data_IF_494475078045
#
_entry.id   IF_494475078045
#
_cell.length_a   1.000
_cell.length_b   1.000
_cell.length_c   1.000
_cell.angle_alpha   90.00
_cell.angle_beta   90.00
_cell.angle_gamma   90.00
#
_symmetry.space_group_name_H-M   'P 1'
#
loop_
_entity.id
_entity.type
_entity.pdbx_description
1 polymer ?
#
# COMPACT_ATOMS: atom_id res chain seq x y z
N UNK A 1 -9.87 20.80 -50.98
CA UNK A 1 -10.24 19.60 -50.45
C UNK A 1 -9.87 18.92 -50.58
N UNK A 2 -8.76 18.56 -51.55
CA UNK A 2 -7.86 17.25 -51.39
C UNK A 2 -6.24 17.27 -49.99
N UNK A 3 -5.76 18.83 -49.78
CA UNK A 3 -4.78 18.63 -49.04
C UNK A 3 -5.54 18.57 -47.39
N UNK A 4 -6.83 19.06 -47.52
CA UNK A 4 -6.81 18.66 -45.88
C UNK A 4 -7.60 16.93 -45.85
N UNK A 5 -7.77 17.01 -46.57
CA UNK A 5 -7.94 15.13 -46.18
C UNK A 5 -6.40 14.34 -45.77
N UNK A 6 -5.39 14.49 -47.03
CA UNK A 6 -4.46 14.21 -47.12
C UNK A 6 -3.69 14.46 -45.63
N UNK A 7 -3.42 15.77 -44.94
CA UNK A 7 -3.73 15.85 -43.31
C UNK A 7 -3.95 15.21 -42.25
N UNK A 8 -5.98 15.41 -42.50
CA UNK A 8 -6.05 14.26 -41.97
C UNK A 8 -6.06 12.94 -41.87
N UNK A 9 -5.47 12.16 -42.93
CA UNK A 9 -4.98 10.65 -43.17
C UNK A 9 -3.88 10.69 -42.24
N UNK A 10 -2.75 11.64 -42.59
CA UNK A 10 -1.68 11.57 -42.26
C UNK A 10 -1.52 11.79 -40.43
N UNK A 11 -2.41 12.28 -40.33
CA UNK A 11 -2.26 12.54 -38.28
C UNK A 11 -3.33 11.68 -37.80
N UNK A 12 -4.10 10.51 -38.30
CA UNK A 12 -4.34 9.56 -38.08
C UNK A 12 -3.46 8.59 -37.60
N UNK A 13 -3.13 8.46 -38.37
CA UNK A 13 -1.97 7.25 -39.24
C UNK A 13 -0.84 7.55 -37.78
N UNK A 14 -0.39 8.65 -38.02
CA UNK A 14 0.79 9.13 -37.08
C UNK A 14 0.13 8.66 -35.51
N UNK A 15 -1.32 9.32 -35.24
CA UNK A 15 -1.79 9.36 -33.87
C UNK A 15 -2.00 7.56 -33.70
N UNK A 16 -2.29 7.12 -34.78
CA UNK A 16 -2.49 5.50 -34.29
C UNK A 16 -0.84 4.45 -33.98
N UNK A 17 -0.07 4.72 -34.64
CA UNK A 17 1.43 4.47 -34.95
C UNK A 17 2.11 5.09 -33.96
N UNK A 18 1.90 6.17 -32.78
CA UNK A 18 2.38 6.83 -31.74
C UNK A 18 1.47 5.80 -30.56
N UNK A 19 -0.31 5.48 -30.83
CA UNK A 19 -0.57 4.74 -29.58
C UNK A 19 -0.39 2.96 -29.54
N UNK A 20 -0.05 2.41 -30.31
CA UNK A 20 0.60 1.41 -30.72
C UNK A 20 1.54 1.27 -29.89
N UNK A 21 2.71 1.95 -30.09
CA UNK A 21 4.33 1.91 -29.46
C UNK A 21 3.86 2.60 -28.13
N UNK A 22 3.08 3.23 -27.86
CA UNK A 22 2.64 3.35 -26.33
C UNK A 22 2.05 2.01 -25.54
N UNK A 23 1.24 1.34 -26.46
CA UNK A 23 0.77 0.25 -25.63
C UNK A 23 2.02 -0.98 -25.59
N UNK A 24 2.72 -1.13 -26.84
CA UNK A 24 4.05 -2.09 -26.64
C UNK A 24 4.58 -1.72 -25.56
N UNK A 25 5.07 -0.48 -25.40
CA UNK A 25 6.01 0.14 -24.34
C UNK A 25 5.39 -0.25 -23.17
N UNK A 26 3.61 -0.06 -22.51
CA UNK A 26 3.05 -0.25 -21.04
C UNK A 26 2.93 -1.41 -21.30
N UNK A 27 3.35 -2.74 -22.53
CA UNK A 27 2.87 -3.86 -21.72
C UNK A 27 4.61 -4.80 -21.90
N UNK A 28 5.63 -3.99 -21.96
CA UNK A 28 6.64 -4.08 -22.07
C UNK A 28 7.14 -4.44 -20.46
N UNK A 29 6.99 -3.67 -19.95
CA UNK A 29 7.26 -3.74 -18.56
C UNK A 29 7.44 -5.24 -17.92
N UNK A 30 8.19 -5.72 -17.28
CA UNK A 30 7.99 -7.20 -16.45
C UNK A 30 7.32 -6.70 -15.43
N UNK A 31 6.51 -7.74 -14.81
CA UNK A 31 6.15 -7.60 -14.17
C UNK A 31 6.53 -7.74 -12.52
N UNK A 32 6.18 -6.54 -11.34
CA UNK A 32 6.71 -6.14 -10.39
C UNK A 32 7.63 -7.32 -9.70
N UNK A 33 8.56 -7.04 -8.98
CA UNK A 33 9.36 -8.09 -8.52
C UNK A 33 8.45 -8.89 -7.19
N UNK A 34 7.18 -8.42 -6.42
CA UNK A 34 6.54 -9.00 -5.63
C UNK A 34 6.07 -10.49 -6.61
N UNK A 35 5.05 -9.97 -7.71
CA UNK A 35 4.66 -11.31 -8.71
C UNK A 35 5.45 -12.13 -9.25
N UNK A 36 6.82 -11.33 -9.35
CA UNK A 36 8.42 -12.66 -9.89
C UNK A 36 8.86 -13.73 -8.82
N UNK A 37 8.68 -13.32 -7.63
CA UNK A 37 8.94 -14.05 -6.56
C UNK A 37 8.02 -14.32 -5.52
N UNK A 38 6.63 -14.61 -6.29
CA UNK A 38 5.66 -15.18 -5.45
C UNK A 38 5.56 -14.55 -3.66
N UNK A 39 6.31 -13.54 -3.83
CA UNK A 39 6.08 -13.07 -2.42
C UNK A 39 4.78 -12.36 -1.75
N UNK A 40 4.36 -13.04 -0.40
CA UNK A 40 3.15 -12.81 0.31
C UNK A 40 3.29 -11.80 0.62
N UNK A 41 1.80 -10.73 0.57
CA UNK A 41 2.13 -9.46 0.72
C UNK A 41 2.14 -9.23 2.41
N UNK A 42 2.41 -7.96 2.23
CA UNK A 42 2.69 -7.87 4.17
C UNK A 42 1.78 -6.22 4.18
N UNK A 43 1.19 -6.50 4.99
CA UNK A 43 0.75 -5.12 5.38
C UNK A 43 0.91 -4.64 7.03
N UNK A 44 0.87 -2.77 7.41
CA UNK A 44 1.74 -2.79 7.85
C UNK A 44 0.19 -1.63 9.07
N UNK A 45 0.40 -2.09 10.42
CA UNK A 45 -1.36 -1.67 11.36
C UNK A 45 -0.21 -0.80 12.15
N UNK A 46 -0.71 0.16 12.56
CA UNK A 46 -0.27 1.20 14.33
C UNK A 46 -1.33 1.31 14.74
N UNK A 47 -0.81 1.26 16.22
CA UNK A 47 -2.34 1.45 17.28
C UNK A 47 -1.22 2.28 18.09
N UNK A 48 -2.19 3.70 18.69
CA UNK A 48 -2.24 4.05 19.94
C UNK A 48 -2.89 3.15 20.83
N UNK A 49 -1.99 3.23 22.17
CA UNK A 49 -2.21 2.45 23.28
C UNK A 49 -3.05 4.14 24.14
N UNK A 50 -4.12 4.40 25.08
CA UNK A 50 -4.55 4.64 25.85
C UNK A 50 -3.95 5.33 27.23
N UNK A 51 -2.92 4.62 27.26
CA UNK A 51 -1.91 4.64 28.62
C UNK A 51 -0.87 4.28 28.32
N UNK A 52 0.45 4.52 29.41
CA UNK A 52 1.44 4.95 29.48
C UNK A 52 2.07 3.28 29.64
N UNK A 53 3.36 2.80 28.80
CA UNK A 53 3.57 1.22 28.72
C UNK A 53 4.46 1.21 29.92
N UNK A 54 4.24 0.30 30.84
CA UNK A 54 5.87 -0.32 31.42
C UNK A 54 7.01 -1.22 30.51
N UNK A 55 8.10 -1.23 31.34
CA UNK A 55 8.75 -2.30 30.51
C UNK A 55 8.64 -3.45 30.64
N UNK A 56 7.78 -3.84 31.22
CA UNK A 56 7.40 -5.25 31.64
C UNK A 56 6.48 -5.37 30.52
N UNK A 57 5.31 -4.73 30.16
CA UNK A 57 4.43 -4.58 29.46
C UNK A 57 4.33 -4.54 28.04
N UNK A 58 5.73 -3.80 27.83
CA UNK A 58 6.34 -3.82 26.24
C UNK A 58 6.78 -5.23 26.12
N UNK A 59 7.72 -6.08 27.01
CA UNK A 59 8.34 -7.06 26.97
C UNK A 59 6.87 -7.89 26.61
N UNK A 60 6.01 -8.33 27.46
CA UNK A 60 5.11 -9.14 27.34
C UNK A 60 4.12 -8.84 26.33
N UNK A 61 3.65 -8.18 25.95
CA UNK A 61 3.18 -7.35 24.33
C UNK A 61 4.09 -8.24 23.40
N UNK A 62 5.02 -7.81 23.19
CA UNK A 62 6.06 -7.91 22.23
C UNK A 62 6.57 -10.05 22.41
N UNK A 63 6.16 -10.49 23.02
CA UNK A 63 6.58 -11.96 23.14
C UNK A 63 4.97 -12.55 22.72
N UNK A 64 3.80 -12.25 23.06
CA UNK A 64 2.54 -12.45 22.63
C UNK A 64 2.37 -12.21 21.48
N UNK A 65 3.26 -11.40 20.70
CA UNK A 65 2.77 -10.57 19.01
C UNK A 65 3.89 -11.36 17.99
N UNK A 66 5.17 -12.12 19.06
CA UNK A 66 6.10 -12.76 18.10
C UNK A 66 5.37 -14.42 17.89
N UNK A 67 4.78 -14.77 19.14
CA UNK A 67 4.30 -16.03 18.90
C UNK A 67 2.62 -15.94 17.86
N UNK A 68 2.44 -15.37 17.58
CA UNK A 68 1.09 -14.75 16.94
C UNK A 68 1.76 -15.19 15.31
N UNK A 69 0.95 -16.26 14.54
CA UNK A 69 1.09 -17.07 13.58
C UNK A 69 0.82 -15.61 12.16
N UNK A 70 1.07 -15.71 11.16
CA UNK A 70 0.83 -14.31 10.71
C UNK A 70 1.81 -12.89 10.84
N UNK A 71 2.23 -12.99 12.33
CA UNK A 71 3.03 -11.23 12.33
C UNK A 71 4.35 -11.73 11.81
N UNK A 72 5.56 -10.98 11.15
CA UNK A 72 6.22 -10.43 10.30
C UNK A 72 7.36 -10.02 11.33
N UNK A 73 6.70 -8.73 12.21
CA UNK A 73 7.61 -7.95 13.57
C UNK A 73 6.17 -7.50 13.76
N UNK A 74 7.11 -7.28 15.21
CA UNK A 74 6.47 -6.48 16.20
C UNK A 74 7.31 -5.40 16.91
N UNK A 75 7.17 -3.77 17.14
CA UNK A 75 7.90 -3.15 17.15
C UNK A 75 6.40 -2.19 18.66
N UNK A 76 7.21 -2.16 19.96
CA UNK A 76 6.23 -1.33 20.76
C UNK A 76 7.15 -0.49 21.33
N UNK A 77 6.98 0.98 21.27
CA UNK A 77 7.02 2.24 21.22
C UNK A 77 6.77 3.04 22.87
N UNK A 78 7.00 2.85 24.01
CA UNK A 78 6.62 3.28 25.06
C UNK A 78 6.93 4.93 24.69
N UNK A 79 7.89 5.11 24.41
CA UNK A 79 7.81 6.83 24.52
C UNK A 79 6.48 7.44 23.58
N UNK A 80 6.37 6.87 22.84
CA UNK A 80 5.26 7.63 21.81
C UNK A 80 3.60 6.70 21.44
N UNK A 81 3.79 5.65 22.59
CA UNK A 81 2.48 4.86 22.90
C UNK A 81 2.04 4.42 22.02
N UNK A 82 2.99 3.77 20.73
CA UNK A 82 2.43 2.89 20.01
C UNK A 82 3.04 1.42 19.62
N UNK A 83 2.48 0.63 18.68
CA UNK A 83 2.38 -0.42 18.22
C UNK A 83 2.48 -0.28 16.95
N UNK A 84 3.65 -0.82 16.78
CA UNK A 84 3.68 -1.10 15.03
C UNK A 84 3.52 -2.62 14.87
N UNK A 85 3.07 -3.00 13.65
CA UNK A 85 2.85 -4.73 13.51
C UNK A 85 2.85 -4.70 12.35
N UNK A 86 3.47 -5.45 11.58
CA UNK A 86 4.20 -6.15 10.16
C UNK A 86 3.08 -7.32 10.16
N UNK A 87 2.53 -7.63 9.52
CA UNK A 87 1.81 -9.02 9.27
C UNK A 87 1.55 -9.59 7.80
N UNK A 88 0.81 -10.62 7.37
CA UNK A 88 0.19 -11.29 6.59
C UNK A 88 -1.17 -11.32 6.38
N UNK A 89 -1.99 -10.08 5.71
CA UNK A 89 -3.49 -10.36 5.61
C UNK A 89 -3.95 -11.59 5.34
N UNK A 90 -3.47 -12.28 4.92
CA UNK A 90 -4.18 -13.73 4.30
C UNK A 90 -3.70 -14.57 5.35
N UNK A 91 -2.89 -14.40 6.12
CA UNK A 91 -2.82 -15.41 7.66
C UNK A 91 -3.90 -14.54 8.70
N UNK A 92 -3.43 -13.83 8.69
CA UNK A 92 -4.05 -13.07 10.06
C UNK A 92 -5.38 -11.89 9.74
N UNK A 93 -6.46 -11.74 10.54
CA UNK A 93 -7.44 -10.70 9.99
C UNK A 93 -7.24 -9.24 11.07
N UNK A 94 -7.05 -8.30 10.48
CA UNK A 94 -6.91 -6.67 11.49
C UNK A 94 -7.69 -6.63 12.97
N UNK A 95 -9.06 -7.26 12.42
CA UNK A 95 -9.53 -7.41 13.69
C UNK A 95 -9.18 -8.49 14.92
N UNK A 96 -8.08 -9.31 14.56
CA UNK A 96 -7.99 -9.84 15.22
C UNK A 96 -6.05 -9.62 16.15
N UNK A 97 -5.96 -9.23 15.40
CA UNK A 97 -4.97 -7.85 16.02
C UNK A 97 -4.90 -7.02 17.11
N UNK A 98 -5.92 -6.42 16.64
CA UNK A 98 -6.90 -5.49 17.49
C UNK A 98 -7.25 -6.35 18.53
N UNK A 99 -7.88 -7.61 19.05
CA UNK A 99 -8.03 -8.08 20.00
C UNK A 99 -6.60 -8.28 20.64
N UNK A 100 -5.67 -9.02 19.98
CA UNK A 100 -4.52 -9.41 20.55
C UNK A 100 -3.84 -8.40 21.46
N UNK A 101 -4.04 -6.92 20.81
CA UNK A 101 -3.44 -5.77 21.29
C UNK A 101 -3.70 -5.79 22.54
N UNK A 102 -5.08 -5.42 22.17
CA UNK A 102 -6.38 -4.88 23.44
C UNK A 102 -5.93 -5.99 24.61
N UNK A 103 -5.38 -6.92 24.85
CA UNK A 103 -4.66 -8.16 26.18
C UNK A 103 -4.63 -7.49 27.15
N UNK A 104 -4.95 -7.52 28.49
CA UNK A 104 -4.54 -6.93 29.81
C UNK A 104 -4.77 -5.44 29.87
N UNK A 105 -6.09 -5.24 29.55
CA UNK A 105 -6.66 -3.35 29.96
C UNK A 105 -6.37 -2.91 29.10
N UNK A 106 -5.57 -3.49 28.12
CA UNK A 106 -4.96 -1.98 26.80
C UNK A 106 -5.92 -1.43 25.91
N UNK A 107 -6.69 -0.57 26.04
CA UNK A 107 -7.33 -0.06 24.69
C UNK A 107 -6.29 0.37 23.33
N UNK A 108 -6.54 0.03 22.58
CA UNK A 108 -5.78 -0.04 21.32
C UNK A 108 -6.65 0.67 20.60
N UNK A 109 -6.09 1.53 19.71
CA UNK A 109 -6.55 2.39 18.92
C UNK A 109 -5.94 2.60 17.31
N UNK A 110 -6.52 2.16 16.50
CA UNK A 110 -5.66 2.12 14.81
C UNK A 110 -5.72 3.34 14.58
N UNK A 111 -4.16 3.51 14.32
CA UNK A 111 -3.36 4.93 13.51
C UNK A 111 -4.40 5.15 11.99
N UNK A 112 -5.65 5.86 11.52
CA UNK A 112 -5.79 5.85 10.23
C UNK A 112 -4.94 7.16 9.57
N UNK A 113 -3.56 6.81 9.10
CA UNK A 113 -2.89 7.39 8.34
C UNK A 113 -3.35 8.36 6.71
N UNK A 114 -4.64 8.34 6.76
CA UNK A 114 -5.49 8.57 5.91
C UNK A 114 -5.99 10.19 6.05
N UNK A 115 -6.03 10.10 7.06
CA UNK A 115 -6.61 11.45 7.87
C UNK A 115 -5.50 11.97 8.57
N UNK A 116 -4.10 12.08 7.97
CA UNK A 116 -2.69 12.60 8.36
C UNK A 116 -2.97 13.90 7.47
N UNK A 117 -3.11 14.97 7.81
CA UNK A 117 -2.60 16.43 7.19
C UNK A 117 -1.18 16.91 7.21
N UNK A 118 -0.29 16.17 6.69
CA UNK A 118 0.95 16.21 7.08
C UNK A 118 1.50 17.21 5.62
N UNK A 119 2.64 17.71 5.12
CA UNK A 119 3.17 18.09 4.16
C UNK A 119 2.96 17.31 2.78
N UNK A 120 2.18 17.37 1.85
CA UNK A 120 1.79 16.87 1.05
C UNK A 120 2.37 16.52 -0.10
N UNK A 121 2.53 15.56 -0.91
CA UNK A 121 3.77 15.23 -1.89
C UNK A 121 2.89 16.39 -2.81
N UNK A 122 3.77 17.15 -3.77
CA UNK A 122 3.47 18.51 -4.78
C UNK A 122 2.61 17.87 -5.78
N UNK A 123 2.68 16.58 -6.17
CA UNK A 123 1.61 16.15 -6.90
C UNK A 123 0.41 15.83 -6.39
N UNK A 124 -0.71 16.42 -6.80
CA UNK A 124 -1.99 15.88 -6.55
C UNK A 124 -2.26 14.68 -6.61
N UNK A 125 -2.99 13.90 -5.23
CA UNK A 125 -3.88 12.25 -5.76
C UNK A 125 -3.81 12.18 -6.39
N UNK A 126 -5.13 12.76 -7.33
CA UNK A 126 -5.97 12.64 -8.22
C UNK A 126 -5.42 12.08 -9.50
N UNK A 127 -4.03 13.31 -9.91
CA UNK A 127 -3.43 12.88 -11.04
C UNK A 127 -2.77 11.56 -10.92
N UNK A 128 -1.71 11.23 -9.62
CA UNK A 128 -1.64 9.80 -9.77
C UNK A 128 -2.11 8.76 -9.71
N UNK A 129 -3.90 9.43 -9.21
CA UNK A 129 -4.79 7.76 -9.26
C UNK A 129 -5.39 7.53 -11.23
N UNK A 130 -5.11 8.74 -11.76
CA UNK A 130 -5.25 8.64 -13.08
C UNK A 130 -4.51 7.68 -13.66
N UNK A 131 -3.24 8.44 -13.59
CA UNK A 131 -2.04 8.00 -14.15
C UNK A 131 -2.15 6.17 -13.94
N UNK A 132 -2.26 5.81 -12.76
CA UNK A 132 -2.63 4.03 -12.14
C UNK A 132 -3.76 3.34 -12.88
N UNK A 133 -4.71 4.63 -12.72
CA UNK A 133 -5.92 3.64 -13.71
C UNK A 133 -5.70 3.75 -14.98
N UNK A 134 -5.12 4.76 -15.79
CA UNK A 134 -4.84 4.64 -17.06
C UNK A 134 -3.92 3.39 -17.50
N UNK A 135 -2.87 3.36 -16.91
CA UNK A 135 -2.45 1.91 -16.74
C UNK A 135 -3.00 0.64 -16.37
N UNK A 136 -3.25 0.67 -15.61
CA UNK A 136 -4.29 -0.69 -14.96
C UNK A 136 -5.45 -1.13 -16.67
N UNK A 137 -5.46 0.02 -17.04
CA UNK A 137 -6.62 -0.35 -18.10
C UNK A 137 -6.25 -0.61 -19.61
N UNK A 138 -5.05 0.03 -19.78
CA UNK A 138 -3.80 -0.75 -20.94
C UNK A 138 -3.09 -1.39 -20.60
N UNK A 139 -2.86 -1.74 -19.01
CA UNK A 139 -1.95 -3.29 -19.11
C UNK A 139 -2.96 -4.87 -19.36
N UNK A 140 -3.29 -5.40 -19.90
CA UNK A 140 -3.57 -6.72 -20.27
C UNK A 140 -2.82 -7.69 -19.52
N UNK A 141 -2.26 -7.44 -18.95
CA UNK A 141 -1.45 -8.53 -17.51
C UNK A 141 -2.12 -8.77 -16.11
#
# INVERSE_FOLDING_TARGET
>A
MQTLRKIFKTSVITFLALFTAFMIYANWEKPPLSDQLNLKPIALSVYNLDRAITVNDSIEIANILSIQKGITAATVNRLGQTISITYHPDEIAETDLMKTVSLGNLKAKKIDFTAFKGPQCPVPSSYIDFILNAKKTLCFR
#
